data_IF_696615768913
#
_entry.id   IF_696615768913
#
_cell.length_a   1.000
_cell.length_b   1.000
_cell.length_c   1.000
_cell.angle_alpha   90.00
_cell.angle_beta   90.00
_cell.angle_gamma   90.00
#
_symmetry.space_group_name_H-M   'P 1'
#
loop_
_entity.id
_entity.type
_entity.pdbx_description
1 polymer ?
#
# COMPACT_ATOMS: atom_id res chain seq x y z
N UNK A 1 36.32 5.96 6.96
CA UNK A 1 36.91 6.00 5.41
C UNK A 1 36.55 7.10 4.98
N UNK A 2 38.08 7.43 4.02
CA UNK A 2 38.12 8.82 3.50
C UNK A 2 37.10 8.77 2.20
N UNK A 3 36.68 10.23 2.11
CA UNK A 3 36.35 10.33 0.57
C UNK A 3 36.87 9.74 -0.34
N UNK A 4 38.16 9.93 -0.65
CA UNK A 4 38.21 9.17 -1.33
C UNK A 4 38.46 7.70 -1.86
N UNK A 5 38.72 7.00 -0.39
CA UNK A 5 38.45 5.72 -0.92
C UNK A 5 36.60 5.16 -0.93
N UNK A 6 35.78 5.75 -0.20
CA UNK A 6 34.27 5.51 -0.91
C UNK A 6 34.06 5.87 -2.27
N UNK A 7 34.46 6.63 -3.31
CA UNK A 7 34.81 7.04 -4.25
C UNK A 7 35.57 5.73 -5.31
N UNK A 8 36.36 5.57 -4.81
CA UNK A 8 37.29 4.15 -4.73
C UNK A 8 36.53 3.05 -5.62
N UNK A 9 35.50 2.94 -4.13
CA UNK A 9 34.55 1.60 -3.82
C UNK A 9 33.61 1.60 -5.13
N UNK A 10 32.92 3.13 -4.98
CA UNK A 10 31.78 3.19 -6.11
C UNK A 10 32.27 3.46 -7.37
N UNK A 11 33.31 3.25 -7.71
CA UNK A 11 34.16 3.35 -9.54
C UNK A 11 33.98 2.02 -9.50
N UNK A 12 34.96 1.17 -8.59
CA UNK A 12 34.94 -0.06 -9.03
C UNK A 12 33.99 -0.98 -8.97
N UNK A 13 33.11 -0.90 -8.80
CA UNK A 13 31.98 -1.65 -8.09
C UNK A 13 30.61 -1.42 -9.03
N UNK A 14 30.45 -0.85 -10.37
CA UNK A 14 29.80 -0.44 -10.96
C UNK A 14 29.15 -1.75 -12.13
N UNK A 15 30.43 -2.69 -11.94
CA UNK A 15 29.68 -4.03 -12.37
C UNK A 15 28.93 -4.76 -11.75
N UNK A 16 29.50 -4.93 -10.29
CA UNK A 16 28.32 -5.52 -9.36
C UNK A 16 27.03 -5.04 -9.26
N UNK A 17 26.70 -3.84 -9.65
CA UNK A 17 25.49 -3.06 -8.91
C UNK A 17 24.89 -3.01 -10.22
N UNK A 18 25.65 -2.97 -11.25
CA UNK A 18 24.72 -3.19 -12.45
C UNK A 18 23.96 -4.57 -13.03
N UNK A 19 24.98 -5.70 -12.71
CA UNK A 19 24.73 -6.87 -12.76
C UNK A 19 23.60 -7.01 -11.70
N UNK A 20 23.33 -6.77 -10.63
CA UNK A 20 22.42 -6.80 -9.35
C UNK A 20 21.23 -6.64 -9.48
N UNK A 21 20.88 -5.32 -10.15
CA UNK A 21 20.12 -4.44 -11.08
C UNK A 21 19.75 -5.51 -11.99
N UNK A 22 20.42 -5.39 -13.08
CA UNK A 22 19.35 -6.08 -14.42
C UNK A 22 18.83 -7.55 -13.85
N UNK A 23 19.54 -8.23 -13.21
CA UNK A 23 18.86 -9.49 -12.37
C UNK A 23 17.47 -9.72 -11.82
N UNK A 24 17.09 -7.93 -11.14
CA UNK A 24 16.15 -7.81 -10.06
C UNK A 24 14.78 -6.97 -10.37
N UNK A 25 15.58 -6.56 -11.50
CA UNK A 25 14.61 -5.28 -12.10
C UNK A 25 13.50 -5.95 -12.72
N UNK A 26 12.19 -5.27 -12.92
CA UNK A 26 11.27 -6.27 -14.06
C UNK A 26 11.41 -5.65 -15.28
N UNK A 27 11.13 -6.41 -16.73
CA UNK A 27 10.70 -5.61 -17.66
C UNK A 27 9.84 -4.98 -17.71
N UNK A 28 10.35 -3.32 -18.28
CA UNK A 28 9.05 -2.36 -18.69
C UNK A 28 9.67 -1.63 -17.01
N UNK A 29 10.86 -1.78 -16.22
CA UNK A 29 11.52 -0.95 -15.50
C UNK A 29 12.92 0.07 -16.11
N UNK A 30 13.28 -0.28 -17.43
CA UNK A 30 14.39 -0.12 -17.44
C UNK A 30 15.26 1.54 -17.27
N UNK A 31 13.82 1.68 -17.57
CA UNK A 31 14.30 3.55 -17.17
C UNK A 31 14.72 4.03 -16.32
N UNK A 32 14.29 3.06 -14.97
CA UNK A 32 14.42 3.04 -13.62
C UNK A 32 15.65 2.60 -13.43
N UNK A 33 16.80 2.51 -13.83
CA UNK A 33 18.22 1.50 -14.07
C UNK A 33 19.02 2.56 -13.02
N UNK A 34 18.82 3.74 -13.70
CA UNK A 34 20.19 5.18 -13.16
C UNK A 34 19.71 5.14 -11.74
N UNK A 35 18.22 5.45 -11.49
CA UNK A 35 18.01 5.64 -10.31
C UNK A 35 18.15 4.90 -9.03
N UNK A 36 17.82 3.74 -9.61
CA UNK A 36 18.64 2.51 -8.74
C UNK A 36 19.97 2.19 -8.47
N UNK A 37 20.57 2.87 -9.38
CA UNK A 37 22.19 2.93 -9.50
C UNK A 37 22.66 4.04 -8.03
N UNK A 38 21.57 5.23 -8.69
CA UNK A 38 22.56 6.43 -7.58
C UNK A 38 21.48 6.04 -5.92
N UNK A 39 20.83 5.91 -5.95
CA UNK A 39 19.93 5.44 -4.89
C UNK A 39 20.89 4.26 -4.05
N UNK A 40 21.48 3.37 -4.77
CA UNK A 40 22.42 2.19 -4.13
C UNK A 40 23.77 2.95 -3.23
N UNK A 41 24.15 3.69 -4.40
CA UNK A 41 25.46 4.77 -4.26
C UNK A 41 25.44 5.60 -2.89
N UNK A 42 23.95 6.31 -3.32
CA UNK A 42 23.89 7.19 -2.04
C UNK A 42 23.88 6.63 -0.43
N UNK A 43 23.21 5.64 -0.46
CA UNK A 43 22.41 4.83 0.85
C UNK A 43 24.10 4.21 1.01
N UNK A 44 25.12 3.82 -0.14
CA UNK A 44 26.33 3.03 0.69
C UNK A 44 27.08 4.33 1.10
N UNK A 45 27.39 5.61 -0.06
CA UNK A 45 28.13 7.09 0.73
C UNK A 45 27.41 7.18 1.99
N UNK A 46 26.11 7.04 2.88
CA UNK A 46 25.22 7.95 4.10
C UNK A 46 25.85 7.12 4.49
N UNK A 47 25.58 6.07 4.89
CA UNK A 47 26.03 4.69 5.39
C UNK A 47 27.69 4.35 6.46
N UNK A 48 29.09 4.65 5.06
CA UNK A 48 30.09 4.63 5.60
C UNK A 48 30.99 5.75 5.40
N UNK A 49 30.14 6.92 5.21
CA UNK A 49 31.27 8.15 5.91
C UNK A 49 31.60 8.46 7.23
N UNK A 50 30.72 7.77 7.56
CA UNK A 50 31.34 7.91 9.18
C UNK A 50 31.72 6.69 9.91
N UNK A 51 32.20 5.39 8.92
CA UNK A 51 32.56 4.13 9.77
C UNK A 51 33.46 4.00 8.87
N UNK A 52 34.36 2.61 9.54
CA UNK A 52 35.64 1.87 8.89
C UNK A 52 35.46 1.23 7.56
N UNK A 53 36.47 1.34 6.48
CA UNK A 53 36.57 0.95 5.44
C UNK A 53 36.34 -0.38 5.00
N UNK A 54 35.41 -0.97 4.52
CA UNK A 54 34.53 -2.14 3.81
C UNK A 54 36.59 -2.39 3.09
N UNK A 55 36.51 -3.56 3.14
CA UNK A 55 37.52 -4.42 1.77
C UNK A 55 36.63 -4.23 0.82
N UNK A 56 37.66 -4.23 -0.54
CA UNK A 56 36.93 -3.90 -1.81
C UNK A 56 35.83 -5.14 -2.08
N UNK A 57 35.85 -6.35 -1.31
CA UNK A 57 34.92 -8.25 -1.71
C UNK A 57 33.87 -7.70 -0.64
N UNK A 58 34.28 -7.01 0.23
CA UNK A 58 33.13 -7.22 1.34
C UNK A 58 32.05 -5.89 0.92
N UNK A 59 32.70 -4.77 0.06
CA UNK A 59 31.92 -3.81 -0.19
C UNK A 59 31.01 -4.31 -1.11
N UNK A 60 31.17 -4.85 -2.28
CA UNK A 60 31.06 -5.64 -3.37
C UNK A 60 29.74 -6.32 -3.08
N UNK A 61 29.95 -7.38 -1.78
CA UNK A 61 29.26 -8.63 -1.42
C UNK A 61 27.99 -7.40 -1.06
N UNK A 62 28.30 -6.13 -0.21
CA UNK A 62 27.03 -5.08 0.51
C UNK A 62 25.80 -4.48 -0.65
N UNK A 63 27.01 -4.02 -1.60
CA UNK A 63 26.53 -3.14 -2.57
C UNK A 63 25.75 -4.43 -3.60
N UNK A 64 25.76 -5.47 -3.85
CA UNK A 64 25.00 -5.98 -4.28
C UNK A 64 23.77 -6.33 -3.93
N UNK A 65 23.81 -6.21 -2.79
CA UNK A 65 22.78 -6.83 -1.55
C UNK A 65 21.96 -5.72 -1.89
N UNK A 66 22.33 -4.15 -1.45
CA UNK A 66 21.59 -3.26 -1.65
C UNK A 66 21.09 -2.99 -3.10
N UNK A 67 21.45 -3.29 -4.18
CA UNK A 67 21.28 -2.55 -5.12
C UNK A 67 19.70 -3.93 -5.29
N UNK A 68 20.08 -5.05 -4.94
CA UNK A 68 18.57 -5.74 -5.23
C UNK A 68 17.59 -5.66 -4.62
N UNK A 69 18.00 -4.83 -2.95
CA UNK A 69 16.76 -4.39 -2.38
C UNK A 69 16.65 -2.92 -2.81
N UNK A 70 16.91 -2.26 -3.85
CA UNK A 70 16.51 -1.22 -4.43
C UNK A 70 15.25 -1.24 -5.55
N UNK A 71 15.66 -2.49 -6.44
CA UNK A 71 14.90 -3.23 -7.07
C UNK A 71 13.89 -3.34 -6.41
N UNK A 72 13.91 -4.01 -5.15
CA UNK A 72 12.57 -4.70 -4.49
C UNK A 72 11.68 -3.22 -3.91
N UNK A 73 12.25 -1.94 -3.50
CA UNK A 73 11.54 -1.16 -3.00
C UNK A 73 10.82 -0.26 -4.05
N UNK A 74 11.88 -0.17 -5.22
CA UNK A 74 11.07 0.24 -6.57
C UNK A 74 9.69 -0.46 -6.90
N UNK A 75 9.85 -2.10 -7.23
CA UNK A 75 8.67 -2.73 -7.62
C UNK A 75 7.86 -2.55 -6.36
N UNK A 76 7.65 -2.20 -4.88
CA UNK A 76 6.73 -2.25 -4.32
C UNK A 76 6.19 -0.97 -4.01
N UNK A 77 6.90 -0.33 -5.00
CA UNK A 77 6.49 1.45 -5.07
C UNK A 77 5.15 1.43 -6.25
N UNK A 78 5.86 0.65 -7.07
CA UNK A 78 5.48 0.37 -8.70
C UNK A 78 3.71 -0.29 -8.47
N UNK A 79 4.20 -1.48 -7.75
CA UNK A 79 2.73 -2.19 -7.11
C UNK A 79 1.63 -1.60 -6.58
N UNK A 80 2.60 -0.64 -5.93
CA UNK A 80 1.33 0.07 -4.86
C UNK A 80 0.34 1.16 -5.72
N UNK A 81 1.12 1.96 -6.44
CA UNK A 81 0.85 3.18 -7.51
C UNK A 81 0.10 2.25 -8.48
N UNK A 82 0.77 1.53 -8.99
CA UNK A 82 -0.61 0.86 -9.74
C UNK A 82 -1.65 0.22 -9.11
N UNK A 83 -1.84 -0.48 -7.61
CA UNK A 83 -3.06 -0.92 -6.98
C UNK A 83 -3.68 0.33 -7.24
N UNK A 84 -3.10 1.73 -6.93
CA UNK A 84 -3.90 2.77 -6.32
C UNK A 84 -4.40 3.04 -7.75
N UNK A 85 -3.71 3.14 -8.70
CA UNK A 85 -4.24 3.29 -10.05
C UNK A 85 -5.53 2.19 -10.34
N UNK A 86 -5.19 1.19 -10.24
CA UNK A 86 -6.60 0.31 -10.78
C UNK A 86 -7.87 0.07 -9.60
N UNK A 87 -7.67 0.77 -8.24
CA UNK A 87 -8.45 1.31 -7.20
C UNK A 87 -9.16 2.30 -7.36
N UNK A 88 -8.61 3.59 -8.36
CA UNK A 88 -9.45 4.72 -8.74
C UNK A 88 -9.49 4.25 -10.34
N UNK A 89 -9.49 3.90 -10.83
CA UNK A 89 -9.96 3.11 -12.09
C UNK A 89 -11.08 2.44 -11.70
N UNK A 90 -10.95 1.69 -10.58
CA UNK A 90 -12.30 0.79 -10.08
C UNK A 90 -13.33 1.31 -9.81
N UNK A 91 -12.43 2.77 -8.58
CA UNK A 91 -13.63 3.26 -7.99
C UNK A 91 -14.71 4.41 -9.31
N UNK A 92 -13.80 4.80 -10.06
CA UNK A 92 -14.42 5.89 -11.55
C UNK A 92 -15.00 4.82 -12.35
N UNK A 93 -14.99 3.11 -12.94
CA UNK A 93 -16.22 2.68 -12.96
C UNK A 93 -16.85 2.56 -12.20
N UNK A 94 -17.05 2.15 -11.09
CA UNK A 94 -18.03 2.14 -9.89
C UNK A 94 -19.37 3.48 -10.48
N UNK A 95 -18.40 4.34 -10.42
CA UNK A 95 -19.04 5.69 -10.55
C UNK A 95 -19.74 6.12 -11.33
N UNK A 96 -19.10 5.94 -12.34
CA UNK A 96 -19.78 6.09 -14.02
C UNK A 96 -21.11 4.65 -13.73
N UNK A 97 -20.98 3.31 -13.39
CA UNK A 97 -21.81 2.55 -13.25
C UNK A 97 -23.33 2.70 -12.11
N UNK A 98 -22.94 3.38 -11.33
CA UNK A 98 -23.53 3.80 -10.30
C UNK A 98 -24.27 4.95 -10.43
N UNK A 99 -24.05 6.10 -11.28
CA UNK A 99 -24.29 7.44 -11.23
C UNK A 99 -25.54 7.00 -12.84
N UNK A 100 -25.83 5.82 -13.15
CA UNK A 100 -26.53 5.12 -13.89
C UNK A 100 -27.64 4.58 -13.27
N UNK A 101 -27.62 3.87 -12.32
CA UNK A 101 -27.99 3.02 -11.05
C UNK A 101 -29.00 3.42 -9.98
N UNK A 102 -28.38 4.56 -9.75
CA UNK A 102 -28.89 5.15 -8.40
C UNK A 102 -30.29 6.00 -8.63
N UNK A 103 -30.08 6.60 -9.94
CA UNK A 103 -31.29 7.97 -10.32
C UNK A 103 -32.74 6.75 -10.42
N UNK A 104 -32.33 5.71 -10.11
CA UNK A 104 -34.34 4.64 -10.40
C UNK A 104 -34.56 4.14 -9.22
N UNK A 105 -33.40 3.95 -8.15
CA UNK A 105 -33.73 2.97 -6.52
C UNK A 105 -34.28 4.21 -5.40
N UNK A 106 -35.50 4.25 -5.50
CA UNK A 106 -36.40 4.59 -4.28
C UNK A 106 -35.86 3.76 -2.69
N UNK A 107 -35.55 4.74 -1.51
CA UNK A 107 -34.90 3.14 -0.75
C UNK A 107 -36.12 2.43 0.03
N UNK A 108 -35.93 1.49 -0.60
CA UNK A 108 -37.10 0.17 0.03
C UNK A 108 -36.86 0.70 2.11
N UNK A 109 -38.23 0.52 2.82
CA UNK A 109 -37.85 1.01 3.47
C UNK A 109 -37.39 -0.59 4.92
N UNK A 110 -37.57 -1.79 3.82
CA UNK A 110 -36.90 -2.85 4.47
C UNK A 110 -35.82 -2.95 4.42
N UNK A 111 -35.47 -2.68 3.62
CA UNK A 111 -33.62 -2.31 3.15
C UNK A 111 -32.89 -1.58 4.09
N UNK A 112 -33.15 -0.71 4.33
CA UNK A 112 -33.30 0.15 5.80
C UNK A 112 -32.74 -0.48 6.99
N UNK A 113 -34.07 -1.10 7.33
CA UNK A 113 -34.06 -2.09 8.31
C UNK A 113 -33.10 -2.90 8.39
N UNK A 114 -33.35 -3.96 7.79
CA UNK A 114 -31.88 -4.93 7.35
C UNK A 114 -30.42 -4.37 7.66
N UNK A 115 -30.29 -3.20 7.14
CA UNK A 115 -28.59 -2.61 7.12
C UNK A 115 -28.63 -2.51 8.65
N UNK A 116 -29.40 -1.94 9.62
CA UNK A 116 -29.35 -1.61 11.15
C UNK A 116 -29.00 -3.01 11.49
N UNK A 117 -29.88 -3.58 11.42
CA UNK A 117 -29.83 -4.92 11.74
C UNK A 117 -28.51 -5.22 11.68
N UNK A 118 -27.54 -5.83 10.72
CA UNK A 118 -26.67 -6.04 9.93
C UNK A 118 -25.41 -5.22 10.88
N UNK A 119 -25.41 -3.95 10.76
CA UNK A 119 -24.46 -3.37 11.77
C UNK A 119 -24.76 -3.49 12.97
N UNK A 120 -26.05 -4.00 13.66
CA UNK A 120 -26.05 -4.37 15.05
C UNK A 120 -25.51 -5.69 15.69
N UNK A 121 -24.93 -6.54 14.44
CA UNK A 121 -24.02 -7.71 14.39
C UNK A 121 -22.61 -7.63 14.46
N UNK A 122 -22.03 -6.43 14.11
CA UNK A 122 -20.78 -6.16 13.93
C UNK A 122 -20.29 -6.34 16.05
N UNK A 123 -18.99 -6.88 15.52
CA UNK A 123 -18.46 -7.00 16.74
C UNK A 123 -17.81 -5.21 17.48
N UNK A 124 -17.48 -5.35 18.37
CA UNK A 124 -17.01 -3.92 19.12
C UNK A 124 -15.65 -4.13 18.65
N UNK A 125 -14.71 -3.38 18.21
CA UNK A 125 -14.55 -2.21 17.92
C UNK A 125 -15.14 -1.55 16.31
N UNK A 126 -15.51 -2.45 15.31
CA UNK A 126 -15.83 -2.07 14.63
C UNK A 126 -17.11 -1.41 13.98
N UNK A 127 -18.39 -1.98 14.91
CA UNK A 127 -19.89 -1.68 15.07
C UNK A 127 -19.43 0.30 15.22
N UNK A 128 -18.96 0.28 16.42
CA UNK A 128 -19.27 1.84 17.07
C UNK A 128 -18.74 3.16 15.70
N UNK A 129 -17.34 2.25 15.18
CA UNK A 129 -16.65 3.04 14.12
C UNK A 129 -17.27 3.14 12.81
N UNK A 130 -18.15 2.59 12.43
CA UNK A 130 -19.42 2.38 11.52
C UNK A 130 -20.41 3.01 11.53
N UNK A 131 -21.11 3.04 12.74
CA UNK A 131 -21.92 3.80 13.25
C UNK A 131 -21.77 5.66 12.83
N UNK A 132 -20.80 5.88 13.40
CA UNK A 132 -20.53 7.14 13.35
C UNK A 132 -19.78 7.49 12.08
N UNK A 133 -19.40 6.92 10.88
CA UNK A 133 -19.19 7.18 9.70
C UNK A 133 -20.39 6.90 8.88
N UNK A 134 -21.68 6.04 9.13
CA UNK A 134 -22.63 6.14 8.36
C UNK A 134 -23.92 7.68 9.01
N UNK A 135 -23.22 7.86 10.28
CA UNK A 135 -23.97 9.19 11.20
C UNK A 135 -23.16 10.74 9.93
N UNK A 136 -22.43 10.31 8.97
CA UNK A 136 -21.63 11.89 8.26
C UNK A 136 -20.09 11.95 8.82
N UNK A 137 -19.40 11.43 9.69
CA UNK A 137 -18.30 12.18 10.51
C UNK A 137 -17.39 11.36 9.59
N UNK A 138 -16.51 12.52 9.63
CA UNK A 138 -15.43 12.66 8.80
C UNK A 138 -14.16 11.89 9.55
N UNK A 139 -13.53 10.97 9.27
CA UNK A 139 -12.07 9.95 9.72
C UNK A 139 -11.62 10.24 10.57
N UNK A 140 -11.23 11.65 10.01
CA UNK A 140 -10.43 12.37 11.53
C UNK A 140 -11.13 13.03 12.61
N UNK A 141 -12.47 13.11 12.71
CA UNK A 141 -13.45 13.11 13.98
C UNK A 141 -13.70 12.06 14.54
N UNK A 142 -13.23 10.95 13.93
CA UNK A 142 -13.73 9.87 14.49
C UNK A 142 -12.54 9.33 15.12
N UNK A 143 -11.37 9.39 14.62
CA UNK A 143 -10.19 9.22 15.34
C UNK A 143 -10.16 10.28 16.66
N UNK A 144 -10.56 11.30 16.36
CA UNK A 144 -10.08 12.13 17.90
C UNK A 144 -11.26 11.64 19.06
N UNK A 145 -12.53 11.13 18.75
CA UNK A 145 -13.75 10.73 19.22
C UNK A 145 -13.69 9.52 20.04
N UNK A 146 -12.90 8.60 19.33
CA UNK A 146 -12.08 7.56 19.81
C UNK A 146 -11.09 7.05 20.40
N UNK A 147 -10.19 8.53 20.25
CA UNK A 147 -8.89 8.43 20.78
C UNK A 147 -8.22 7.42 20.28
N UNK A 148 -8.19 7.16 18.71
CA UNK A 148 -7.39 6.14 17.61
C UNK A 148 -6.75 6.91 16.52
N UNK A 149 -5.63 6.64 15.94
CA UNK A 149 -5.19 7.00 14.57
C UNK A 149 -6.11 7.05 13.69
N UNK A 150 -6.25 7.77 12.85
CA UNK A 150 -6.91 7.64 11.57
C UNK A 150 -6.54 6.14 11.09
N UNK A 151 -5.20 5.56 10.50
CA UNK A 151 -5.02 4.61 10.03
C UNK A 151 -5.87 3.17 10.59
N UNK A 152 -6.36 3.25 12.05
CA UNK A 152 -6.91 2.41 12.75
C UNK A 152 -8.46 2.53 12.02
N UNK A 153 -8.91 3.88 12.59
CA UNK A 153 -10.33 4.36 11.42
C UNK A 153 -10.69 3.35 10.26
N UNK A 154 -9.70 3.96 9.60
CA UNK A 154 -9.79 2.93 8.09
C UNK A 154 -9.70 1.49 7.84
N UNK A 155 -9.12 1.14 8.97
CA UNK A 155 -8.76 -0.40 8.95
C UNK A 155 -10.14 -1.18 9.70
N UNK A 156 -10.35 -0.28 10.52
CA UNK A 156 -12.04 -1.10 11.18
C UNK A 156 -13.16 -0.64 10.18
N UNK A 157 -13.15 0.45 9.43
CA UNK A 157 -14.43 0.50 8.51
C UNK A 157 -14.26 -0.47 7.65
N UNK A 158 -13.12 -0.52 7.06
CA UNK A 158 -12.58 -1.61 5.60
C UNK A 158 -13.36 -3.38 6.68
N UNK A 159 -12.79 -3.37 7.47
CA UNK A 159 -13.45 -4.72 8.25
C UNK A 159 -14.84 -4.48 8.53
N UNK A 160 -15.47 -3.74 8.89
CA UNK A 160 -16.74 -4.00 9.21
C UNK A 160 -17.39 -3.89 7.78
N UNK A 161 -16.67 -3.18 6.62
CA UNK A 161 -17.27 -3.79 4.90
C UNK A 161 -17.54 -4.88 4.80
N UNK A 162 -16.21 -6.16 5.27
CA UNK A 162 -16.11 -7.18 4.70
C UNK A 162 -16.96 -7.98 5.64
N UNK A 163 -17.32 -7.74 6.92
CA UNK A 163 -18.54 -8.02 7.96
C UNK A 163 -20.22 -8.59 6.94
N UNK A 164 -20.12 -7.00 6.64
CA UNK A 164 -21.71 -6.75 6.15
C UNK A 164 -21.79 -7.21 4.58
N UNK A 165 -20.78 -7.21 4.05
CA UNK A 165 -20.55 -8.09 2.44
C UNK A 165 -20.67 -9.85 2.60
N UNK A 166 -20.10 -10.34 4.21
CA UNK A 166 -20.47 -11.45 4.01
C UNK A 166 -22.06 -11.83 4.65
N UNK A 167 -22.22 -11.36 5.30
CA UNK A 167 -24.25 -10.83 5.76
C UNK A 167 -24.66 -10.90 4.67
N UNK A 168 -24.50 -9.59 3.51
CA UNK A 168 -25.40 -9.91 2.86
C UNK A 168 -25.28 -11.36 1.26
N UNK A 169 -24.24 -11.82 1.40
CA UNK A 169 -23.70 -12.80 0.57
C UNK A 169 -24.99 -14.56 1.07
N UNK A 170 -24.54 -14.54 2.33
CA UNK A 170 -25.25 -15.57 3.17
C UNK A 170 -26.78 -15.34 3.14
N UNK A 171 -27.57 -14.53 2.45
CA UNK A 171 -29.04 -14.47 2.21
C UNK A 171 -29.02 -14.67 1.33
N UNK A 172 -28.50 -14.05 0.10
CA UNK A 172 -28.82 -15.00 -0.96
C UNK A 172 -29.08 -16.81 -1.38
N UNK A 173 -28.07 -17.53 -0.75
CA UNK A 173 -27.97 -18.31 -0.70
C UNK A 173 -28.95 -19.16 0.47
N UNK A 174 -29.91 -18.46 1.11
CA UNK A 174 -31.26 -19.32 1.83
C UNK A 174 -32.49 -18.83 0.93
N UNK A 175 -32.24 -17.57 0.04
CA UNK A 175 -33.36 -17.53 -0.79
C UNK A 175 -33.63 -17.94 -1.84
N UNK A 176 -32.59 -19.21 -2.02
CA UNK A 176 -32.33 -20.06 -3.01
C UNK A 176 -32.43 -21.28 -2.61
N UNK A 177 -33.04 -21.73 -1.60
CA UNK A 177 -33.78 -22.55 -1.02
C UNK A 177 -35.02 -22.99 -0.57
#
# INVERSE_FOLDING_TARGET
MTEPELIRIIESSKGTVLKSIRRHILPGMASLVEDLVQDTYLRYYLKFKNRPSLDPQDANRWLYVAARNECRRAIRKWNREGKAYYKLQAEIKVTEKKEADIAAIEPDPDRRKWMESQINLLPSPYKETMILRLGGEKMESIAKKLDISEGTVKSRISRAKEWLSRFASNQKGREEK
#
